data_IF_447697668525
#
_entry.id   IF_447697668525
#
_cell.length_a   1.000
_cell.length_b   1.000
_cell.length_c   1.000
_cell.angle_alpha   90.00
_cell.angle_beta   90.00
_cell.angle_gamma   90.00
#
_symmetry.space_group_name_H-M   'P 1'
#
loop_
_entity.id
_entity.type
_entity.pdbx_description
1 polymer ?
#
# COMPACT_ATOMS: atom_id res chain seq x y z
N UNK A 1 -14.23 41.28 0.75
CA UNK A 1 -12.96 41.27 -0.07
C UNK A 1 -11.95 39.96 0.65
N UNK A 2 -11.89 40.17 2.10
CA UNK A 2 -11.20 39.32 3.20
C UNK A 2 -12.06 37.52 2.67
N UNK A 3 -12.89 37.45 2.65
CA UNK A 3 -13.57 36.24 2.43
C UNK A 3 -13.35 35.41 0.78
N UNK A 4 -12.77 36.71 0.15
CA UNK A 4 -12.60 35.70 -1.33
C UNK A 4 -11.22 35.53 -1.13
N UNK A 5 -10.16 36.12 -0.72
CA UNK A 5 -8.85 36.05 -0.48
C UNK A 5 -8.97 34.56 0.47
N UNK A 6 -9.63 34.28 1.45
CA UNK A 6 -9.33 33.04 2.36
C UNK A 6 -9.91 31.73 1.59
N UNK A 7 -10.76 32.48 0.61
CA UNK A 7 -11.78 31.11 -0.34
C UNK A 7 -10.75 30.27 -1.10
N UNK A 8 -9.93 31.39 -1.43
CA UNK A 8 -8.58 31.22 -2.82
C UNK A 8 -7.49 30.64 -1.94
N UNK A 9 -7.30 30.52 -0.89
CA UNK A 9 -6.34 30.32 0.22
C UNK A 9 -6.21 28.62 0.13
N UNK A 10 -7.70 28.79 0.71
CA UNK A 10 -8.47 27.00 1.20
C UNK A 10 -8.33 26.12 -0.13
N UNK A 11 -8.22 26.83 -1.26
CA UNK A 11 -8.73 25.88 -2.30
C UNK A 11 -7.42 25.60 -3.03
N UNK A 12 -6.34 26.23 -2.87
CA UNK A 12 -4.36 26.00 -2.83
C UNK A 12 -4.23 25.12 -2.12
N UNK A 13 -4.65 25.05 -0.55
CA UNK A 13 -4.30 23.99 0.15
C UNK A 13 -5.34 22.83 -0.14
N UNK A 14 -5.96 22.59 -0.70
CA UNK A 14 -7.00 21.65 -1.54
C UNK A 14 -5.86 20.73 -2.60
N UNK A 15 -5.26 21.88 -3.22
CA UNK A 15 -4.57 21.13 -4.53
C UNK A 15 -2.94 20.97 -3.86
N UNK A 16 -2.99 21.46 -3.27
CA UNK A 16 -1.48 20.97 -3.11
C UNK A 16 -1.73 19.33 -1.72
N UNK A 17 -2.36 19.36 -1.10
CA UNK A 17 -2.89 17.85 -0.20
C UNK A 17 -3.18 17.03 -1.81
N UNK A 18 -3.92 17.14 -3.11
CA UNK A 18 -4.08 16.40 -3.80
C UNK A 18 -2.87 15.91 -4.63
N UNK A 19 -1.74 16.59 -4.59
CA UNK A 19 -0.64 15.88 -5.22
C UNK A 19 0.43 14.78 -4.75
N UNK A 20 -0.31 15.10 -2.92
CA UNK A 20 0.76 14.40 -2.04
C UNK A 20 -0.09 12.73 -2.22
N UNK A 21 -1.11 12.88 -2.36
CA UNK A 21 -2.82 12.07 -2.15
C UNK A 21 -2.14 10.83 -2.42
N UNK A 22 -1.19 10.16 -3.97
CA UNK A 22 -0.86 8.77 -3.78
C UNK A 22 -0.85 8.01 -3.05
N UNK A 23 0.41 8.55 -2.90
CA UNK A 23 0.84 7.43 -1.72
C UNK A 23 0.08 7.29 -0.28
N UNK A 24 -0.15 8.51 0.23
CA UNK A 24 -1.19 8.53 1.56
C UNK A 24 -2.40 8.23 1.70
N UNK A 25 -3.03 7.83 0.42
CA UNK A 25 -3.87 6.89 0.08
C UNK A 25 -4.29 5.09 0.39
N UNK A 26 -2.54 4.75 -0.02
CA UNK A 26 -2.84 3.61 -0.26
C UNK A 26 -1.95 3.58 1.19
N UNK A 27 -1.56 4.13 1.95
CA UNK A 27 -1.40 3.90 3.59
C UNK A 27 -2.33 3.91 4.38
N UNK A 28 -3.24 5.34 3.64
CA UNK A 28 -4.71 5.25 4.64
C UNK A 28 -5.81 3.63 4.48
N UNK A 29 -5.55 3.23 2.91
CA UNK A 29 -5.86 1.74 2.52
C UNK A 29 -4.95 0.67 3.47
N UNK A 30 -4.15 0.77 3.27
CA UNK A 30 -3.25 -0.30 4.20
C UNK A 30 -3.94 -0.56 5.63
N UNK A 31 -4.09 0.56 6.32
CA UNK A 31 -4.34 0.79 7.89
C UNK A 31 -5.94 0.12 7.96
N UNK A 32 -6.36 0.18 7.20
CA UNK A 32 -8.12 -0.51 6.99
C UNK A 32 -8.20 -2.00 6.65
N UNK A 33 -6.98 -2.66 5.41
CA UNK A 33 -7.02 -3.94 5.02
C UNK A 33 -7.15 -4.85 6.50
N UNK A 34 -6.53 -4.38 7.22
CA UNK A 34 -7.13 -6.02 8.44
C UNK A 34 -8.23 -6.02 8.76
N UNK A 35 -8.90 -5.27 8.03
CA UNK A 35 -10.70 -5.60 9.01
C UNK A 35 -11.43 -6.51 8.08
N UNK A 36 -10.94 -6.59 6.53
CA UNK A 36 -11.96 -8.01 6.08
C UNK A 36 -11.69 -7.87 4.82
N UNK A 37 -11.41 -8.76 3.72
CA UNK A 37 -11.31 -9.27 2.86
C UNK A 37 -11.18 -8.36 1.99
N UNK A 38 -12.78 -7.10 1.47
CA UNK A 38 -13.19 -6.37 0.89
C UNK A 38 -11.94 -5.00 1.18
N UNK A 39 -11.58 -5.20 1.93
CA UNK A 39 -10.32 -3.46 2.34
C UNK A 39 -9.33 -4.28 1.90
N UNK A 40 -8.82 -5.23 1.74
CA UNK A 40 -7.51 -5.66 1.24
C UNK A 40 -8.04 -5.84 -0.10
N UNK A 41 -9.03 -6.07 -0.96
CA UNK A 41 -9.53 -5.95 -2.52
C UNK A 41 -8.95 -4.31 -2.23
N UNK A 42 -9.72 -3.69 -1.99
CA UNK A 42 -9.63 -2.17 -2.24
C UNK A 42 -7.96 -1.45 -2.09
N UNK A 43 -7.20 -2.35 -1.30
CA UNK A 43 -5.67 -1.74 -1.13
C UNK A 43 -5.24 -2.14 -2.64
N UNK A 44 -5.49 -3.20 -3.08
CA UNK A 44 -4.65 -3.80 -4.18
C UNK A 44 -5.32 -2.88 -5.31
N UNK A 45 -6.22 -2.67 -5.27
CA UNK A 45 -7.38 -1.64 -6.34
C UNK A 45 -6.47 -0.50 -6.56
N UNK A 46 -6.51 0.17 -5.44
CA UNK A 46 -5.53 1.64 -5.15
C UNK A 46 -3.95 1.42 -5.42
N UNK A 47 -3.20 0.09 -5.08
CA UNK A 47 -1.57 -0.29 -5.62
C UNK A 47 -2.04 -0.11 -7.38
N UNK A 48 -2.82 -0.58 -7.69
CA UNK A 48 -2.98 -0.64 -9.44
C UNK A 48 -2.92 0.58 -10.07
N UNK A 49 -4.17 1.32 -9.33
CA UNK A 49 -4.08 2.77 -10.11
C UNK A 49 -3.39 3.28 -10.64
N UNK A 50 -2.11 3.13 -9.41
CA UNK A 50 -0.47 4.08 -9.42
C UNK A 50 0.62 2.80 -10.04
N UNK A 51 0.06 1.79 -10.83
CA UNK A 51 1.07 0.68 -10.93
C UNK A 51 2.06 1.41 -11.97
N UNK A 52 1.43 2.34 -12.80
CA UNK A 52 2.32 3.03 -14.15
C UNK A 52 3.72 3.72 -13.30
N UNK A 53 3.65 4.24 -12.16
CA UNK A 53 4.52 5.18 -11.94
C UNK A 53 5.97 4.32 -11.47
N UNK A 54 6.24 2.48 -11.36
CA UNK A 54 7.13 2.24 -11.34
C UNK A 54 7.96 2.03 -10.02
N UNK A 55 7.48 2.27 -8.62
CA UNK A 55 7.56 2.45 -7.56
C UNK A 55 7.87 1.82 -6.57
N UNK A 56 8.64 1.03 -6.13
CA UNK A 56 8.99 -0.23 -5.32
C UNK A 56 7.86 0.13 -4.32
N UNK A 57 7.78 1.03 -3.53
CA UNK A 57 7.27 1.50 -2.57
C UNK A 57 5.62 0.56 -2.33
N UNK A 58 4.97 1.00 -3.85
CA UNK A 58 3.52 0.76 -4.07
C UNK A 58 3.73 -0.93 -4.50
N UNK A 59 4.91 -1.62 -4.84
CA UNK A 59 4.54 -2.85 -4.90
C UNK A 59 5.24 -3.41 -4.01
N UNK A 60 5.03 -3.16 -2.53
CA UNK A 60 5.81 -3.44 -1.24
C UNK A 60 4.49 -3.44 -1.13
N UNK A 61 3.39 -2.87 -0.73
CA UNK A 61 1.62 -2.69 -0.34
C UNK A 61 1.42 -3.66 -1.25
N UNK A 62 1.47 -3.67 -2.31
CA UNK A 62 0.69 -4.20 -3.31
C UNK A 62 0.90 -5.87 -3.07
N UNK A 63 2.39 -6.40 -2.42
CA UNK A 63 2.30 -7.81 -2.09
C UNK A 63 2.08 -8.10 -0.60
N UNK A 64 2.24 -6.86 0.30
CA UNK A 64 1.64 -7.01 1.88
C UNK A 64 0.11 -7.68 1.57
N UNK A 65 -0.07 -6.62 0.15
CA UNK A 65 -1.84 -7.04 0.75
C UNK A 65 -2.17 -8.64 -0.10
N UNK A 66 -1.32 -9.16 -1.44
CA UNK A 66 -1.44 -9.91 -1.66
C UNK A 66 -0.95 -11.28 -0.37
N UNK A 67 -0.27 -10.99 0.66
CA UNK A 67 0.24 -12.19 1.72
C UNK A 67 -1.02 -11.89 2.72
N UNK A 68 -1.86 -10.42 2.67
CA UNK A 68 -2.78 -10.53 3.51
C UNK A 68 -3.87 -11.34 3.32
N UNK A 69 -4.44 -11.93 2.04
CA UNK A 69 -5.72 -12.24 1.28
C UNK A 69 -5.15 -13.93 1.36
N UNK A 70 -4.16 -14.43 1.86
CA UNK A 70 -3.89 -15.89 1.90
C UNK A 70 -4.32 -16.51 3.31
N UNK A 71 -4.90 -15.43 4.28
CA UNK A 71 -6.03 -16.21 4.83
C UNK A 71 -7.01 -16.85 4.96
N UNK A 72 -7.73 -16.51 3.52
CA UNK A 72 -9.17 -16.03 3.36
C UNK A 72 -8.97 -17.39 2.27
N UNK A 73 -7.77 -18.17 1.95
CA UNK A 73 -7.43 -19.18 1.36
C UNK A 73 -8.23 -20.39 2.12
N UNK A 74 -8.64 -21.53 1.25
CA UNK A 74 -9.44 -22.41 2.21
C UNK A 74 -8.03 -24.08 2.17
N UNK A 75 -7.40 -23.79 1.26
CA UNK A 75 -6.23 -25.29 1.00
C UNK A 75 -4.87 -24.79 1.66
N UNK A 76 -4.29 -25.31 2.47
CA UNK A 76 -3.40 -25.68 3.47
C UNK A 76 -2.12 -25.36 2.50
N UNK A 77 -2.02 -26.12 1.49
CA UNK A 77 -1.08 -26.38 0.81
C UNK A 77 -0.67 -25.59 -0.05
N UNK A 78 -1.99 -24.75 -0.38
CA UNK A 78 -1.94 -23.41 -1.53
C UNK A 78 -1.53 -22.31 -0.89
N UNK A 79 -1.97 -22.10 0.53
CA UNK A 79 -1.20 -21.09 1.37
C UNK A 79 -0.04 -21.08 1.63
N UNK A 80 0.68 -22.39 1.73
CA UNK A 80 2.26 -22.16 1.89
C UNK A 80 2.69 -22.01 0.38
N UNK A 81 2.40 -22.28 -0.24
CA UNK A 81 3.04 -22.29 -1.43
C UNK A 81 2.68 -20.11 -1.88
N UNK A 82 1.57 -20.17 -2.00
CA UNK A 82 1.74 -18.57 -2.27
C UNK A 82 2.76 -17.97 -0.86
N UNK A 83 2.07 -17.90 0.43
CA UNK A 83 2.75 -17.38 1.16
C UNK A 83 4.72 -17.12 0.63
N UNK A 84 5.06 -18.48 1.05
CA UNK A 84 6.83 -18.54 0.01
C UNK A 84 7.10 -17.95 -0.99
N UNK A 85 5.97 -17.56 -2.25
CA UNK A 85 5.81 -17.27 -3.14
C UNK A 85 6.07 -15.58 -3.19
N UNK A 86 4.94 -14.55 -2.12
CA UNK A 86 4.77 -13.95 -2.11
C UNK A 86 6.04 -12.86 -0.86
N UNK A 87 6.59 -13.90 0.12
CA UNK A 87 7.65 -13.47 0.89
C UNK A 87 8.97 -13.23 0.10
N UNK A 88 9.02 -14.68 -1.15
CA UNK A 88 10.28 -13.87 -1.54
C UNK A 88 10.67 -12.90 -2.47
N UNK A 89 9.60 -12.87 -2.71
CA UNK A 89 8.93 -11.27 -3.56
C UNK A 89 9.32 -10.15 -2.53
N UNK A 90 8.31 -9.98 -2.05
CA UNK A 90 8.50 -9.27 -0.91
C UNK A 90 10.02 -8.83 -0.48
N UNK A 91 10.85 -10.09 -0.17
CA UNK A 91 12.41 -10.02 0.53
C UNK A 91 13.19 -9.37 -1.04
N UNK A 92 12.91 -9.83 -2.22
CA UNK A 92 13.53 -8.96 -3.09
C UNK A 92 13.31 -7.76 -3.18
N UNK A 93 12.08 -6.89 -2.71
CA UNK A 93 11.77 -5.50 -2.79
C UNK A 93 12.61 -5.01 -2.11
N UNK A 94 12.88 -5.41 -0.38
CA UNK A 94 13.68 -5.21 0.52
C UNK A 94 14.78 -4.89 0.09
N UNK A 95 15.47 -6.23 -0.55
CA UNK A 95 16.84 -6.13 -0.98
C UNK A 95 17.53 -5.17 -1.98
N UNK A 96 16.55 -4.96 -2.94
CA UNK A 96 16.72 -3.63 -3.52
C UNK A 96 16.17 -2.35 -3.73
N UNK A 97 15.75 -2.13 -2.38
CA UNK A 97 16.13 -0.69 -1.33
C UNK A 97 16.04 -0.51 -0.16
N UNK A 98 16.87 -1.37 0.12
CA UNK A 98 17.14 -1.41 1.42
C UNK A 98 17.84 -0.13 2.74
N UNK A 99 17.93 0.98 2.07
CA UNK A 99 17.54 2.05 2.69
C UNK A 99 16.03 2.61 2.50
N UNK A 100 15.36 2.44 1.89
CA UNK A 100 14.02 2.53 2.41
C UNK A 100 13.05 1.96 3.89
N UNK A 101 13.20 2.98 4.74
CA UNK A 101 12.65 2.20 6.21
C UNK A 101 11.21 1.77 5.56
N UNK A 102 10.29 2.56 5.19
CA UNK A 102 9.13 2.32 4.69
C UNK A 102 8.84 0.73 4.68
N UNK A 103 9.80 0.22 3.18
CA UNK A 103 9.51 -1.13 2.60
C UNK A 103 9.88 -1.81 3.81
N UNK A 104 11.63 -1.54 4.78
CA UNK A 104 11.45 -2.39 5.56
C UNK A 104 10.76 -2.65 6.78
N UNK A 105 9.82 -1.73 6.91
CA UNK A 105 8.82 -1.96 8.31
C UNK A 105 7.37 -2.82 8.04
N UNK A 106 7.55 -2.40 6.54
CA UNK A 106 6.19 -3.47 5.87
C UNK A 106 6.54 -5.44 5.95
N UNK A 107 8.03 -5.26 5.97
CA UNK A 107 8.22 -6.81 5.54
C UNK A 107 8.90 -7.38 7.00
N UNK A 108 9.02 -6.14 8.25
CA UNK A 108 8.84 -6.48 9.74
C UNK A 108 7.09 -7.09 9.81
N UNK A 109 6.06 -5.98 9.66
CA UNK A 109 5.05 -6.24 9.87
C UNK A 109 4.56 -7.69 9.21
N UNK A 110 4.97 -7.90 8.18
CA UNK A 110 4.45 -9.69 7.33
C UNK A 110 5.06 -10.84 8.34
N UNK A 111 6.46 -10.51 9.30
CA UNK A 111 6.92 -11.68 9.95
C UNK A 111 6.23 -11.92 11.37
N UNK A 112 5.35 -10.72 11.76
CA UNK A 112 4.27 -11.19 12.65
C UNK A 112 3.29 -11.99 12.38
#
# INVERSE_FOLDING_TARGET
MRITNIIILFFFIINCNAQINNLDQIRKTYLESAKSEENIQKLISTCEDYKSKNDSIIYAYRTVADLMLIKYKYNPFYKLKLFTEYSRKLDLIVKNNFNNIEIRFLRYCVQK
#
